data_IF_634764430853
#
_entry.id   IF_634764430853
#
_cell.length_a   1.000
_cell.length_b   1.000
_cell.length_c   1.000
_cell.angle_alpha   90.00
_cell.angle_beta   90.00
_cell.angle_gamma   90.00
#
_symmetry.space_group_name_H-M   'P 1'
#
loop_
_entity.id
_entity.type
_entity.pdbx_description
1 polymer ?
#
# COMPACT_ATOMS: atom_id res chain seq x y z
N UNK A 1 -29.38 15.56 -2.74
CA UNK A 1 -28.05 14.86 -3.33
C UNK A 1 -26.47 16.67 -2.72
N UNK A 2 -27.16 17.54 -2.43
CA UNK A 2 -26.61 18.21 -1.28
C UNK A 2 -25.98 18.03 0.12
N UNK A 3 -26.55 17.04 0.67
CA UNK A 3 -26.70 16.78 2.07
C UNK A 3 -25.89 15.30 2.50
N UNK A 4 -25.26 14.64 1.17
CA UNK A 4 -25.11 13.13 1.38
C UNK A 4 -23.03 13.63 1.27
N UNK A 5 -22.93 14.66 0.43
CA UNK A 5 -21.41 14.93 0.46
C UNK A 5 -20.98 15.57 1.54
N UNK A 6 -21.86 15.81 2.89
CA UNK A 6 -20.81 16.37 3.79
C UNK A 6 -20.91 15.33 4.81
N UNK A 7 -21.00 14.09 4.62
CA UNK A 7 -21.41 12.69 5.60
C UNK A 7 -19.98 12.19 5.00
N UNK A 8 -19.02 12.10 4.60
CA UNK A 8 -17.71 11.62 4.79
C UNK A 8 -18.37 10.04 5.08
N UNK A 9 -17.15 8.92 3.77
CA UNK A 9 -17.29 7.58 3.84
C UNK A 9 -16.10 6.93 4.53
N UNK A 10 -16.83 5.80 5.39
CA UNK A 10 -15.99 4.84 6.11
C UNK A 10 -15.54 3.56 5.40
N UNK A 11 -14.57 3.27 5.26
CA UNK A 11 -14.53 2.23 4.11
C UNK A 11 -13.13 1.51 5.16
N UNK A 12 -13.45 0.04 5.41
CA UNK A 12 -11.87 -0.91 5.78
C UNK A 12 -11.16 -0.82 4.51
N UNK A 13 -9.89 -0.83 5.46
CA UNK A 13 -8.64 -0.49 5.17
C UNK A 13 -8.39 -2.20 4.31
N UNK A 14 -8.61 -2.48 4.44
CA UNK A 14 -8.83 -4.34 3.53
C UNK A 14 -10.09 -5.25 3.81
N UNK A 15 -10.67 -5.86 2.56
CA UNK A 15 -11.75 -6.66 2.66
C UNK A 15 -10.98 -8.18 2.87
N UNK A 16 -9.83 -8.63 3.30
CA UNK A 16 -8.72 -9.91 3.57
C UNK A 16 -9.40 -9.77 5.15
N UNK A 17 -10.27 -10.71 5.06
CA UNK A 17 -10.37 -10.92 6.80
C UNK A 17 -9.78 -12.41 7.25
N UNK A 18 -9.27 -12.87 6.09
CA UNK A 18 -9.12 -14.34 6.41
C UNK A 18 -7.79 -14.66 6.50
N UNK A 19 -6.80 -13.05 5.96
CA UNK A 19 -5.15 -13.43 6.49
C UNK A 19 -5.07 -12.95 7.97
N UNK A 20 -5.92 -12.16 8.61
CA UNK A 20 -5.54 -11.75 9.45
C UNK A 20 -5.85 -13.19 10.70
N UNK A 21 -6.77 -13.99 10.45
CA UNK A 21 -6.72 -15.12 11.29
C UNK A 21 -5.84 -15.79 10.82
N UNK A 22 -5.20 -16.26 9.96
CA UNK A 22 -4.03 -16.99 9.64
C UNK A 22 -2.96 -16.78 10.26
N UNK A 23 -2.85 -15.55 10.35
CA UNK A 23 -1.53 -15.09 10.93
C UNK A 23 -1.66 -15.47 12.53
N UNK A 24 -2.80 -14.76 13.15
CA UNK A 24 -3.08 -15.02 14.64
C UNK A 24 -3.15 -16.52 14.76
N UNK A 25 -3.93 -17.77 14.31
CA UNK A 25 -3.54 -18.58 14.36
C UNK A 25 -2.27 -19.44 14.23
N UNK A 26 -1.28 -19.14 13.23
CA UNK A 26 0.25 -19.50 13.40
C UNK A 26 0.80 -18.78 14.75
N UNK A 27 0.54 -17.80 15.13
CA UNK A 27 0.99 -16.91 16.41
C UNK A 27 1.75 -17.92 17.56
N UNK A 28 1.03 -18.68 18.16
CA UNK A 28 1.01 -20.06 19.36
C UNK A 28 2.09 -20.68 18.60
N UNK A 29 1.88 -21.44 17.53
CA UNK A 29 2.32 -22.62 16.79
C UNK A 29 4.23 -22.06 16.81
N UNK A 30 4.47 -20.84 16.24
CA UNK A 30 5.34 -20.34 16.07
C UNK A 30 6.38 -20.03 17.27
N UNK A 31 5.69 -18.99 18.48
CA UNK A 31 6.39 -19.14 19.40
C UNK A 31 6.58 -20.54 19.74
N UNK A 32 5.70 -21.40 20.08
CA UNK A 32 5.87 -22.74 20.73
C UNK A 32 7.20 -23.24 19.75
N UNK A 33 7.30 -23.36 18.64
CA UNK A 33 8.08 -24.08 17.73
C UNK A 33 9.90 -23.11 18.50
N UNK A 34 9.66 -22.01 18.62
CA UNK A 34 10.93 -21.34 18.72
C UNK A 34 11.03 -21.77 20.48
N UNK A 35 10.57 -21.68 21.57
CA UNK A 35 10.54 -21.55 22.79
C UNK A 35 11.05 -23.43 23.02
N UNK A 36 10.83 -24.60 22.13
CA UNK A 36 10.55 -25.90 22.16
C UNK A 36 12.24 -26.03 21.51
N UNK A 37 12.66 -25.04 20.14
CA UNK A 37 13.80 -25.14 19.84
C UNK A 37 14.79 -24.89 20.26
N UNK A 38 14.80 -23.52 21.36
CA UNK A 38 16.07 -23.17 22.25
C UNK A 38 15.77 -24.08 23.31
N UNK A 39 15.16 -25.00 23.82
CA UNK A 39 14.54 -26.13 24.78
C UNK A 39 15.77 -27.49 24.33
N UNK A 40 15.61 -27.77 23.43
CA UNK A 40 16.00 -29.02 22.72
C UNK A 40 17.71 -29.04 22.25
N UNK A 41 17.53 -27.80 21.51
CA UNK A 41 19.39 -27.54 21.05
C UNK A 41 20.02 -26.90 22.39
N UNK A 42 19.77 -26.49 23.60
CA UNK A 42 20.51 -26.57 24.76
C UNK A 42 20.47 -24.93 24.44
N UNK A 43 20.53 -24.19 23.73
CA UNK A 43 20.76 -22.67 23.39
C UNK A 43 21.04 -21.59 24.54
N UNK A 44 21.90 -21.76 24.92
CA UNK A 44 22.51 -20.58 25.87
C UNK A 44 22.89 -19.43 25.11
N UNK A 45 22.73 -18.09 25.34
CA UNK A 45 23.31 -16.88 25.18
C UNK A 45 23.03 -16.18 23.76
N UNK A 46 23.79 -15.94 22.57
CA UNK A 46 23.34 -15.79 21.20
C UNK A 46 22.47 -16.07 20.97
N UNK A 47 22.73 -17.86 20.77
CA UNK A 47 21.70 -18.09 19.81
C UNK A 47 20.25 -18.24 20.50
N UNK A 48 20.17 -18.48 21.23
CA UNK A 48 18.71 -17.96 22.24
C UNK A 48 18.10 -16.44 21.61
N UNK A 49 19.24 -15.42 22.13
CA UNK A 49 18.70 -14.02 21.21
C UNK A 49 18.20 -14.03 19.85
N UNK A 50 18.94 -14.74 19.04
CA UNK A 50 18.42 -14.46 17.35
C UNK A 50 17.34 -15.65 17.00
N UNK A 51 16.73 -16.32 17.73
CA UNK A 51 15.82 -16.92 17.67
C UNK A 51 13.95 -16.24 18.33
N UNK A 52 14.89 -15.58 19.40
CA UNK A 52 13.49 -14.84 20.40
C UNK A 52 13.69 -13.18 18.87
N UNK A 53 14.36 -12.66 18.05
CA UNK A 53 14.21 -12.05 18.00
C UNK A 53 13.37 -12.56 16.42
N UNK A 54 13.06 -13.96 15.99
CA UNK A 54 12.26 -14.02 15.31
C UNK A 54 10.96 -14.00 15.65
N UNK A 55 10.67 -14.08 17.37
CA UNK A 55 9.25 -13.72 17.73
C UNK A 55 9.15 -12.52 17.81
N UNK A 56 9.77 -11.34 17.94
CA UNK A 56 9.78 -9.91 17.90
C UNK A 56 9.27 -9.15 16.58
N UNK A 57 10.00 -10.08 15.69
CA UNK A 57 9.85 -9.78 14.16
C UNK A 57 8.25 -10.32 13.78
N UNK A 58 8.12 -11.10 14.21
CA UNK A 58 6.54 -11.89 14.22
C UNK A 58 5.64 -11.36 14.73
N UNK A 59 5.59 -10.71 15.95
CA UNK A 59 4.71 -9.41 16.40
C UNK A 59 4.53 -8.29 15.19
N UNK A 60 5.89 -7.86 14.99
CA UNK A 60 5.75 -6.95 14.42
C UNK A 60 4.60 -7.03 12.96
N UNK A 61 4.77 -8.28 12.49
CA UNK A 61 3.65 -8.63 11.52
C UNK A 61 2.34 -8.57 11.77
N UNK A 62 2.16 -9.46 13.25
CA UNK A 62 0.82 -9.69 14.09
C UNK A 62 0.45 -8.07 14.05
N UNK A 63 0.87 -7.12 14.35
CA UNK A 63 0.48 -5.63 15.03
C UNK A 63 0.19 -4.55 13.59
N UNK A 64 0.72 -5.20 12.18
CA UNK A 64 1.03 -4.69 11.22
C UNK A 64 -0.50 -5.26 10.59
N UNK A 65 -0.90 -6.39 10.76
CA UNK A 65 -1.98 -6.97 10.15
C UNK A 65 -3.57 -6.26 11.62
N UNK A 66 -2.81 -6.46 12.35
CA UNK A 66 -4.21 -5.76 13.59
C UNK A 66 -4.82 -4.08 12.95
N UNK A 67 -3.39 -3.87 12.60
CA UNK A 67 -3.23 -2.53 12.15
C UNK A 67 -4.78 -2.39 10.78
N UNK A 68 -4.42 -3.51 9.24
CA UNK A 68 -4.63 -3.14 8.29
C UNK A 68 -6.20 -3.91 8.69
N UNK A 69 -6.25 -5.09 9.46
CA UNK A 69 -7.84 -5.81 10.01
C UNK A 69 -9.05 -4.45 10.87
N UNK A 70 -8.57 -3.73 11.80
CA UNK A 70 -9.26 -2.97 12.52
C UNK A 70 -9.11 -1.26 11.77
N UNK A 71 -8.45 -0.87 11.04
CA UNK A 71 -8.06 0.09 10.48
C UNK A 71 -9.26 0.69 9.30
N UNK A 72 -9.78 1.38 9.33
CA UNK A 72 -10.76 2.55 8.54
C UNK A 72 -10.14 3.22 8.10
N UNK A 73 -10.13 4.13 6.63
CA UNK A 73 -10.40 4.77 5.38
C UNK A 73 -10.94 6.09 5.81
N UNK A 74 -11.43 6.97 6.30
CA UNK A 74 -12.03 8.00 6.51
C UNK A 74 -12.09 8.56 4.93
N UNK A 75 -12.98 8.91 4.36
CA UNK A 75 -12.79 10.12 3.10
C UNK A 75 -13.52 10.91 3.78
N UNK A 76 -13.01 12.38 3.82
CA UNK A 76 -13.96 13.59 3.93
C UNK A 76 -13.66 14.65 3.29
N UNK A 77 -14.46 15.49 3.06
CA UNK A 77 -14.18 16.63 2.20
C UNK A 77 -12.71 17.27 2.18
N UNK A 78 -12.20 17.34 3.25
CA UNK A 78 -10.91 18.24 4.11
C UNK A 78 -9.57 16.99 3.42
N UNK A 79 -9.96 15.79 3.42
CA UNK A 79 -9.15 14.97 2.69
C UNK A 79 -8.86 13.62 3.45
N UNK A 80 -7.79 12.63 3.73
CA UNK A 80 -7.98 11.01 3.74
C UNK A 80 -7.49 10.78 5.24
N UNK A 81 -8.28 10.05 5.46
CA UNK A 81 -7.90 9.87 7.45
C UNK A 81 -7.44 8.69 7.44
N UNK A 82 -7.07 7.80 7.99
CA UNK A 82 -6.95 6.27 8.36
C UNK A 82 -6.94 6.20 10.40
N UNK A 83 -7.52 5.57 10.63
CA UNK A 83 -7.94 5.47 11.52
C UNK A 83 -8.11 4.16 12.36
N UNK A 84 -7.57 3.69 13.70
CA UNK A 84 -7.45 2.76 14.69
C UNK A 84 -8.07 2.73 15.81
N UNK A 85 -9.35 1.74 16.25
CA UNK A 85 -9.95 2.55 17.19
C UNK A 85 -10.33 3.62 17.43
N UNK A 86 -10.77 4.53 16.61
CA UNK A 86 -10.81 6.01 16.77
C UNK A 86 -9.81 7.00 16.91
N UNK A 87 -8.36 6.21 17.03
CA UNK A 87 -7.09 6.95 16.69
C UNK A 87 -6.79 7.05 15.35
N UNK A 88 -6.72 8.62 14.93
CA UNK A 88 -5.75 8.99 13.58
C UNK A 88 -4.55 8.62 13.79
N UNK A 89 -4.06 7.42 12.93
CA UNK A 89 -2.82 7.01 12.41
C UNK A 89 -2.09 7.96 11.36
N UNK A 90 -3.03 8.19 10.82
CA UNK A 90 -2.38 9.00 9.55
C UNK A 90 -3.74 9.98 8.67
N UNK A 91 -2.66 11.14 8.41
CA UNK A 91 -4.18 12.00 7.62
C UNK A 91 -3.67 12.41 6.28
N UNK A 92 -4.07 13.03 5.44
CA UNK A 92 -3.47 13.06 4.19
C UNK A 92 -4.62 14.05 3.45
N UNK A 93 -4.03 15.69 4.00
CA UNK A 93 -4.78 16.48 3.64
C UNK A 93 -5.35 16.86 2.25
N UNK A 94 -6.05 17.52 2.04
CA UNK A 94 -6.91 17.12 0.53
C UNK A 94 -5.77 18.20 -0.55
N UNK A 95 -5.73 19.18 -0.10
CA UNK A 95 -4.58 20.57 -0.25
C UNK A 95 -3.25 19.59 -0.93
N UNK A 96 -2.78 18.40 -0.21
CA UNK A 96 -1.67 17.88 -0.70
C UNK A 96 -1.79 16.59 -1.72
N UNK A 97 -2.95 16.37 -1.85
CA UNK A 97 -3.54 15.33 -3.20
C UNK A 97 -3.24 15.98 -4.33
N UNK A 98 -2.16 15.64 -5.14
CA UNK A 98 -1.58 15.69 -6.98
C UNK A 98 -2.14 15.30 -7.66
N UNK A 99 -2.56 14.09 -7.40
CA UNK A 99 -3.21 12.75 -8.40
C UNK A 99 -3.51 12.32 -7.96
N UNK A 100 -4.61 11.18 -8.11
CA UNK A 100 -5.50 9.84 -8.20
C UNK A 100 -4.54 8.93 -9.08
N UNK A 101 -4.47 7.78 -8.70
CA UNK A 101 -3.71 7.07 -9.77
C UNK A 101 -4.74 5.67 -10.06
N UNK A 102 -5.16 4.74 -10.97
CA UNK A 102 -5.31 3.24 -10.62
C UNK A 102 -4.04 2.55 -11.80
N UNK A 103 -3.21 1.44 -10.48
CA UNK A 103 -2.37 0.84 -11.13
C UNK A 103 -2.43 -0.43 -11.10
N UNK A 104 -2.43 -0.93 -12.28
CA UNK A 104 -2.88 -2.63 -12.16
C UNK A 104 -1.68 -3.27 -12.82
N UNK A 105 -0.97 -4.44 -12.44
CA UNK A 105 -0.53 -5.43 -12.65
C UNK A 105 0.02 -6.55 -12.45
N UNK A 106 1.28 -7.50 -12.81
CA UNK A 106 1.01 -8.96 -12.92
C UNK A 106 2.40 -9.11 -11.85
N UNK A 107 2.27 -9.63 -10.75
CA UNK A 107 3.21 -9.90 -10.03
C UNK A 107 3.20 -11.46 -9.60
N UNK A 108 4.58 -12.38 -9.74
CA UNK A 108 4.54 -13.56 -9.24
C UNK A 108 3.29 -14.55 -10.70
N UNK A 109 3.03 -13.43 -11.46
CA UNK A 109 1.14 -14.53 -11.85
C UNK A 109 -0.05 -14.60 -11.14
N UNK A 110 0.45 -13.36 -10.15
CA UNK A 110 -0.85 -12.74 -9.47
C UNK A 110 -1.30 -11.24 -10.13
N UNK A 111 -2.38 -11.14 -10.28
CA UNK A 111 -2.73 -9.66 -10.83
C UNK A 111 -3.30 -8.66 -9.29
N UNK A 112 -2.43 -7.31 -9.56
CA UNK A 112 -2.16 -6.94 -8.54
C UNK A 112 -3.27 -5.66 -9.05
N UNK A 113 -3.87 -4.78 -8.28
CA UNK A 113 -4.83 -3.67 -8.20
C UNK A 113 -5.00 -2.52 -6.87
N UNK A 114 -4.29 -1.60 -7.04
CA UNK A 114 -4.64 -0.65 -6.27
C UNK A 114 -4.83 0.86 -6.83
N UNK A 115 -5.53 1.33 -6.02
CA UNK A 115 -5.83 3.01 -6.18
C UNK A 115 -4.91 3.87 -5.10
N UNK A 116 -3.99 4.80 -5.96
CA UNK A 116 -3.00 5.34 -5.22
C UNK A 116 -3.29 7.29 -5.25
N UNK A 117 -3.44 7.26 -3.93
CA UNK A 117 -3.14 8.92 -3.88
C UNK A 117 -1.93 9.39 -3.77
N UNK A 118 -1.89 10.18 -4.25
CA UNK A 118 -0.51 10.80 -4.30
C UNK A 118 -0.55 12.49 -3.91
N UNK A 119 1.11 12.31 -3.05
CA UNK A 119 0.83 14.06 -2.89
C UNK A 119 2.04 14.74 -3.34
N UNK A 120 2.62 13.86 -4.48
CA UNK A 120 3.86 13.88 -5.56
C UNK A 120 3.41 13.95 -6.55
N UNK A 121 3.91 14.91 -7.75
CA UNK A 121 3.36 14.67 -8.79
C UNK A 121 4.18 13.67 -9.88
N UNK A 122 3.51 13.42 -10.38
CA UNK A 122 4.09 12.07 -11.28
C UNK A 122 5.22 12.57 -12.01
N UNK A 123 6.03 13.68 -12.41
CA UNK A 123 7.49 14.00 -12.85
C UNK A 123 8.53 13.63 -11.63
N UNK A 124 8.05 14.21 -10.16
CA UNK A 124 8.39 13.75 -9.16
C UNK A 124 8.83 12.14 -8.84
N UNK A 125 7.87 11.43 -9.00
CA UNK A 125 7.73 10.10 -9.10
C UNK A 125 8.81 9.14 -9.88
N UNK A 126 9.12 10.11 -10.96
CA UNK A 126 9.54 9.49 -12.22
C UNK A 126 11.34 9.71 -12.22
N UNK A 127 11.34 11.23 -11.70
CA UNK A 127 13.10 11.44 -11.58
C UNK A 127 12.84 10.41 -10.21
N UNK A 128 12.09 10.17 -8.79
CA UNK A 128 12.92 9.47 -7.69
C UNK A 128 12.98 7.77 -8.73
N UNK A 129 12.23 7.43 -9.07
CA UNK A 129 12.61 5.89 -9.85
C UNK A 129 13.51 5.97 -10.93
N UNK A 130 13.71 7.16 -11.70
CA UNK A 130 15.17 7.25 -12.26
C UNK A 130 16.09 7.03 -11.68
N UNK A 131 16.25 7.62 -10.11
CA UNK A 131 17.02 8.09 -9.55
C UNK A 131 17.76 6.62 -8.36
N UNK A 132 16.35 5.72 -8.39
CA UNK A 132 16.85 4.94 -7.29
C UNK A 132 17.62 3.34 -8.29
N UNK A 133 16.55 3.35 -9.73
CA UNK A 133 17.37 2.79 -10.50
C UNK A 133 18.73 2.66 -11.19
N UNK A 134 19.48 3.69 -10.68
CA UNK A 134 20.52 4.51 -11.24
C UNK A 134 20.94 4.21 -13.16
N UNK A 135 19.39 4.37 -13.46
CA UNK A 135 19.36 4.26 -15.12
C UNK A 135 18.98 5.65 -15.65
N UNK A 136 19.25 6.15 -15.96
CA UNK A 136 19.18 7.95 -16.87
C UNK A 136 18.74 7.04 -18.35
N UNK A 137 17.65 7.17 -18.03
CA UNK A 137 17.02 6.98 -19.41
C UNK A 137 17.14 8.75 -20.02
N UNK A 138 18.18 8.69 -20.74
CA UNK A 138 18.05 10.46 -21.39
C UNK A 138 16.46 10.33 -22.59
N UNK A 139 17.04 9.23 -23.41
CA UNK A 139 16.34 9.26 -24.85
C UNK A 139 15.09 9.03 -23.90
N UNK A 140 14.52 8.83 -23.02
CA UNK A 140 12.93 8.26 -22.19
C UNK A 140 12.50 9.63 -22.12
N UNK A 141 13.28 10.69 -21.61
CA UNK A 141 12.45 12.02 -21.06
C UNK A 141 12.01 12.94 -22.11
N UNK A 142 12.54 12.69 -23.84
CA UNK A 142 11.47 13.30 -24.76
C UNK A 142 10.65 12.72 -25.15
N UNK A 143 9.92 11.28 -24.61
CA UNK A 143 8.72 10.84 -24.80
C UNK A 143 7.38 11.52 -23.98
N UNK A 144 6.11 12.01 -24.77
CA UNK A 144 5.34 12.87 -23.85
C UNK A 144 4.63 11.67 -22.57
N UNK A 145 4.82 10.40 -22.76
CA UNK A 145 4.21 9.12 -22.08
C UNK A 145 5.36 9.33 -20.87
N UNK A 146 6.60 9.90 -20.85
CA UNK A 146 7.53 9.42 -19.97
C UNK A 146 7.18 9.68 -18.26
N UNK A 147 6.83 10.56 -18.12
CA UNK A 147 6.06 10.54 -16.80
C UNK A 147 5.16 9.16 -16.25
N UNK A 148 4.31 9.58 -16.99
CA UNK A 148 3.04 8.40 -16.36
C UNK A 148 4.39 6.59 -16.30
N UNK A 149 4.65 6.80 -17.40
CA UNK A 149 5.31 5.02 -17.69
C UNK A 149 6.59 4.84 -15.83
N UNK A 150 6.89 6.10 -15.88
CA UNK A 150 7.70 5.78 -15.13
C UNK A 150 7.68 6.29 -13.62
N UNK A 151 6.23 7.06 -13.76
CA UNK A 151 5.37 6.99 -11.76
C UNK A 151 4.55 5.60 -11.95
N UNK A 152 4.33 4.99 -12.81
CA UNK A 152 3.55 3.46 -12.59
C UNK A 152 4.77 2.47 -12.46
N UNK A 153 5.87 2.54 -12.54
CA UNK A 153 6.74 1.29 -12.71
C UNK A 153 7.49 1.87 -11.17
N UNK A 154 7.47 3.00 -10.55
CA UNK A 154 7.89 3.63 -9.03
C UNK A 154 6.47 3.06 -8.23
N UNK A 155 5.36 3.15 -8.85
CA UNK A 155 3.94 2.62 -7.70
C UNK A 155 4.61 1.19 -7.63
N UNK A 156 4.33 0.56 -8.82
CA UNK A 156 4.22 -0.85 -8.74
C UNK A 156 5.28 -1.28 -7.36
N UNK A 157 6.39 -1.01 -8.08
CA UNK A 157 7.52 -0.96 -7.01
C UNK A 157 7.21 -0.93 -5.42
N UNK A 158 7.20 -0.07 -5.49
CA UNK A 158 6.48 0.69 -4.15
C UNK A 158 5.20 -0.30 -3.36
N UNK A 159 4.52 -0.51 -3.77
CA UNK A 159 3.33 -1.57 -3.92
C UNK A 159 4.12 -2.77 -3.43
N UNK A 160 4.91 -3.20 -3.99
CA UNK A 160 5.12 -4.60 -3.92
C UNK A 160 6.43 -4.54 -2.47
N UNK A 161 7.10 -3.27 -2.15
CA UNK A 161 8.03 -3.31 -1.30
C UNK A 161 7.71 -3.61 0.38
N UNK A 162 8.28 -3.66 1.28
CA UNK A 162 8.03 -3.95 2.48
C UNK A 162 8.13 -2.49 2.74
N UNK A 163 7.99 -1.10 2.29
CA UNK A 163 7.76 -0.08 2.71
C UNK A 163 6.07 0.48 2.69
N UNK A 164 5.45 -0.66 2.03
CA UNK A 164 4.13 -0.16 1.98
C UNK A 164 3.25 -0.59 3.28
N UNK A 165 3.71 -1.11 3.92
CA UNK A 165 3.70 -1.86 5.33
C UNK A 165 3.70 -0.88 6.17
N UNK A 166 5.33 -0.22 6.44
CA UNK A 166 5.64 0.69 7.15
C UNK A 166 6.00 1.84 6.72
N UNK A 167 5.45 2.17 5.83
CA UNK A 167 5.42 3.63 4.88
C UNK A 167 4.37 4.78 5.43
N UNK A 168 3.83 3.88 6.66
CA UNK A 168 2.76 5.21 7.47
C UNK A 168 3.30 6.11 7.52
N UNK A 169 4.89 6.57 8.12
CA UNK A 169 5.30 7.70 7.69
C UNK A 169 5.67 8.84 6.99
N UNK A 170 5.91 8.01 5.53
CA UNK A 170 6.29 8.64 4.44
C UNK A 170 4.88 9.21 3.74
N UNK A 171 4.73 10.74 3.83
CA UNK A 171 3.34 11.34 3.53
C UNK A 171 3.06 11.02 2.08
N UNK A 172 4.11 10.82 1.14
CA UNK A 172 3.62 10.93 -0.27
C UNK A 172 2.83 10.16 -1.13
N UNK A 173 2.71 8.73 -0.68
CA UNK A 173 1.98 8.04 -1.55
C UNK A 173 0.48 6.89 -0.53
N UNK A 174 -0.16 7.00 -0.57
CA UNK A 174 -1.42 5.81 0.05
C UNK A 174 -1.81 5.01 -1.31
N UNK A 175 -1.65 3.62 -0.77
CA UNK A 175 -2.43 2.68 -1.66
C UNK A 175 -3.57 2.31 -0.96
N UNK A 176 -4.84 2.42 -1.74
CA UNK A 176 -6.24 1.88 -1.43
C UNK A 176 -6.23 -0.02 -2.25
N UNK A 177 -6.62 -0.59 -1.56
CA UNK A 177 -6.92 -1.68 -2.47
C UNK A 177 -8.26 -1.43 -3.53
N UNK A 178 -8.37 -1.96 -4.33
CA UNK A 178 -9.08 -1.58 -5.75
C UNK A 178 -10.14 -1.66 -5.68
N UNK A 179 -11.28 -1.43 -5.57
CA UNK A 179 -12.73 -1.48 -6.41
C UNK A 179 -13.69 -0.61 -6.98
N UNK A 180 -14.46 -0.86 -7.73
CA UNK A 180 -15.18 0.08 -8.59
C UNK A 180 -15.95 1.21 -7.88
N UNK A 181 -16.31 0.56 -6.59
CA UNK A 181 -17.17 1.43 -5.59
C UNK A 181 -16.25 2.34 -4.92
N UNK A 182 -15.23 2.05 -4.44
CA UNK A 182 -14.24 2.83 -3.71
C UNK A 182 -13.47 3.77 -4.68
N UNK A 183 -13.04 3.56 -5.98
CA UNK A 183 -12.94 4.34 -6.36
C UNK A 183 -13.83 5.60 -7.26
N UNK A 184 -15.08 5.22 -7.14
CA UNK A 184 -16.22 6.07 -7.66
C UNK A 184 -16.51 6.97 -6.32
N UNK A 185 -16.59 6.12 -4.90
CA UNK A 185 -16.23 7.80 -3.68
C UNK A 185 -15.32 8.31 -3.27
N UNK A 186 -13.92 8.05 -3.94
CA UNK A 186 -12.89 8.70 -3.99
C UNK A 186 -12.91 9.62 -4.73
N UNK A 187 -13.36 9.61 -5.95
CA UNK A 187 -13.53 10.63 -7.03
C UNK A 187 -14.84 11.51 -7.32
N UNK A 188 -15.56 11.18 -6.20
CA UNK A 188 -16.87 11.97 -6.13
C UNK A 188 -16.22 12.94 -4.69
N UNK A 189 -15.68 12.47 -4.09
CA UNK A 189 -15.04 12.99 -2.79
C UNK A 189 -14.01 14.01 -3.02
N UNK A 190 -13.58 14.13 -3.92
CA UNK A 190 -12.30 14.68 -4.39
C UNK A 190 -12.67 15.24 -6.23
N UNK A 191 -13.61 15.89 -6.78
CA UNK A 191 -13.49 16.48 -7.70
C UNK A 191 -12.59 17.60 -8.12
N UNK A 192 -11.91 17.34 -9.45
CA UNK A 192 -11.02 18.09 -9.79
C UNK A 192 -9.68 17.89 -9.47
N UNK A 193 -9.60 16.56 -8.53
CA UNK A 193 -8.12 16.15 -8.16
C UNK A 193 -7.57 15.07 -9.94
N UNK A 194 -6.61 15.42 -10.81
CA UNK A 194 -6.73 14.57 -11.93
C UNK A 194 -6.59 13.04 -11.45
N UNK A 195 -7.18 11.87 -12.54
CA UNK A 195 -7.11 10.78 -12.56
C UNK A 195 -6.11 10.36 -13.73
N UNK A 196 -4.97 9.54 -13.53
CA UNK A 196 -4.26 9.03 -14.22
C UNK A 196 -5.04 7.24 -14.26
N UNK A 197 -4.66 6.59 -15.61
CA UNK A 197 -4.41 4.85 -15.24
C UNK A 197 -3.18 4.89 -15.62
N UNK A 198 -2.35 4.21 -14.38
CA UNK A 198 -0.74 3.63 -14.91
C UNK A 198 -0.99 2.07 -14.97
N UNK A 199 -1.84 1.61 -15.74
CA UNK A 199 -1.89 0.29 -16.02
C UNK A 199 -0.21 -0.13 -17.00
N UNK A 200 0.27 -1.58 -15.98
CA UNK A 200 0.79 -1.85 -17.22
C UNK A 200 0.36 -2.52 -17.97
N UNK A 201 1.50 -2.30 -19.63
CA UNK A 201 1.44 -2.14 -20.91
C UNK A 201 0.71 -3.96 -20.92
N UNK A 202 1.77 -4.60 -20.27
CA UNK A 202 2.08 -5.78 -20.35
C UNK A 202 0.45 -6.77 -19.88
N UNK A 203 -0.21 -5.95 -19.13
CA UNK A 203 -1.56 -6.32 -18.44
C UNK A 203 -2.46 -6.30 -19.54
N UNK A 204 -2.82 -5.32 -20.23
CA UNK A 204 -3.59 -4.73 -21.32
C UNK A 204 -3.39 -5.76 -22.47
N UNK A 205 -2.41 -5.84 -22.63
CA UNK A 205 -2.01 -6.58 -23.97
C UNK A 205 -1.91 -8.49 -23.83
N UNK A 206 -2.46 -8.65 -22.22
CA UNK A 206 -2.83 -9.97 -21.99
C UNK A 206 -4.42 -10.24 -22.21
N UNK A 207 -5.05 -8.99 -21.44
CA UNK A 207 -6.23 -8.85 -21.92
C UNK A 207 -7.10 -9.07 -22.77
N UNK A 208 -6.24 -8.00 -23.69
CA UNK A 208 -6.76 -7.83 -25.62
C UNK A 208 -6.43 -9.26 -26.00
N UNK A 209 -6.40 -10.80 -25.42
CA UNK A 209 -5.49 -11.43 -26.18
C UNK A 209 -6.41 -12.63 -25.85
N UNK A 210 -7.36 -12.50 -24.89
CA UNK A 210 -9.06 -12.97 -24.53
C UNK A 210 -9.59 -12.94 -25.29
#
# INVERSE_FOLDING_TARGET
MENECRRGYELPLTEKKWQFWLVLAMTPLLIGYVEWSIRVAGMNGWGSWLLRLVDLLWFVVVAVEFVYRFGKLHLVPEGIAITVFGSTLRRFPREHIRFLGGVHYSYKGTARQWICVCARSMEELAEEHERKTAKVFRNARSRPDWAEDMAGKYLMRYADSMRRLFGFRQMAILLIEWSPERLRMIQDMYPGVPWTDLTDKKVLDAERKI
#
